data_IF_715706785058
#
_entry.id   IF_715706785058
#
_cell.length_a   1.000
_cell.length_b   1.000
_cell.length_c   1.000
_cell.angle_alpha   90.00
_cell.angle_beta   90.00
_cell.angle_gamma   90.00
#
_symmetry.space_group_name_H-M   'P 1'
#
loop_
_entity.id
_entity.type
_entity.pdbx_description
1 polymer ?
#
# COMPACT_ATOMS: atom_id res chain seq x y z
N UNK A 1 11.18 3.68 8.99
CA UNK A 1 10.12 4.90 8.81
C UNK A 1 10.13 5.88 10.24
N UNK A 2 9.90 7.20 9.80
CA UNK A 2 9.80 8.02 10.70
C UNK A 2 8.99 7.48 11.56
N UNK A 3 8.68 8.06 13.05
CA UNK A 3 8.14 7.60 13.95
C UNK A 3 6.87 8.38 14.02
N UNK A 4 6.71 9.44 13.60
CA UNK A 4 5.50 10.20 13.05
C UNK A 4 4.49 9.26 12.24
N UNK A 5 4.89 8.71 11.46
CA UNK A 5 4.22 8.13 10.93
C UNK A 5 3.78 7.04 10.57
N UNK A 6 4.78 6.34 11.83
CA UNK A 6 4.38 5.10 12.63
C UNK A 6 2.95 5.15 13.71
N UNK A 7 3.13 6.32 14.46
CA UNK A 7 2.11 6.72 15.01
C UNK A 7 0.26 7.21 14.13
N UNK A 8 1.22 7.67 12.63
CA UNK A 8 -0.02 8.01 12.05
C UNK A 8 -0.56 6.46 11.62
N UNK A 9 0.04 5.23 11.39
CA UNK A 9 -0.72 4.04 10.89
C UNK A 9 -1.24 3.49 12.35
N UNK A 10 -0.41 3.69 13.31
CA UNK A 10 -1.54 2.94 14.45
C UNK A 10 -2.44 3.76 15.04
N UNK A 11 -2.98 5.08 14.60
CA UNK A 11 -4.24 5.70 14.59
C UNK A 11 -5.06 4.81 13.68
N UNK A 12 -4.76 3.95 12.71
CA UNK A 12 -5.80 3.27 11.87
C UNK A 12 -5.76 1.93 12.37
N UNK A 13 -5.53 1.69 13.33
CA UNK A 13 -5.28 0.33 13.33
C UNK A 13 -5.94 -0.09 14.99
N UNK A 14 -6.57 -1.95 14.94
CA UNK A 14 -6.75 -1.67 16.35
C UNK A 14 -8.61 -2.54 15.89
N UNK A 15 -9.31 -2.69 16.67
CA UNK A 15 -10.99 -3.41 16.81
C UNK A 15 -11.87 -2.13 15.76
N UNK A 16 -11.41 -1.25 16.23
CA UNK A 16 -12.52 -0.31 15.59
C UNK A 16 -11.42 0.55 14.22
N UNK A 17 -10.18 -0.07 14.60
CA UNK A 17 -9.14 0.19 12.50
C UNK A 17 -9.54 0.22 11.33
N UNK A 18 -8.99 0.46 10.42
CA UNK A 18 -8.88 -0.06 9.25
C UNK A 18 -8.23 -1.59 9.35
N UNK A 19 -7.58 -1.60 9.72
CA UNK A 19 -6.76 -2.97 10.56
C UNK A 19 -6.88 -3.63 11.22
N UNK A 20 -6.18 -4.82 11.23
CA UNK A 20 -6.34 -5.36 12.39
C UNK A 20 -4.75 -5.74 13.27
N UNK A 21 -3.57 -4.94 12.20
CA UNK A 21 -2.25 -5.27 13.06
C UNK A 21 -1.37 -4.45 11.73
N UNK A 22 -0.50 -3.94 12.80
CA UNK A 22 0.32 -2.88 12.18
C UNK A 22 1.02 -3.65 10.37
N UNK A 23 1.48 -4.86 10.70
CA UNK A 23 2.26 -5.18 9.67
C UNK A 23 1.19 -5.46 8.63
N UNK A 24 -0.63 -5.35 9.12
CA UNK A 24 -1.29 -5.78 7.63
C UNK A 24 -1.67 -4.12 7.49
N UNK A 25 -1.62 -3.13 8.19
CA UNK A 25 -1.66 -1.70 7.71
C UNK A 25 -0.71 -1.52 6.38
N UNK A 26 0.79 -1.93 6.88
CA UNK A 26 1.79 -1.91 5.68
C UNK A 26 1.33 -2.57 4.47
N UNK A 27 1.32 -3.46 4.10
CA UNK A 27 0.76 -4.28 3.84
C UNK A 27 -0.06 -4.27 2.45
N UNK A 28 -0.88 -3.26 2.82
CA UNK A 28 -2.15 -3.25 2.14
C UNK A 28 -2.19 -2.32 1.51
N UNK A 29 -1.09 -1.21 2.42
CA UNK A 29 -0.65 0.41 2.09
C UNK A 29 0.40 0.10 0.81
N UNK A 30 1.31 -0.80 0.47
CA UNK A 30 2.46 -1.63 -0.78
C UNK A 30 1.01 -2.27 -1.26
N UNK A 31 0.80 -2.63 -1.54
CA UNK A 31 -0.62 -3.19 -2.45
C UNK A 31 -0.87 -2.54 -3.08
N UNK A 32 -1.89 -1.31 -2.11
CA UNK A 32 -2.51 -0.86 -3.33
C UNK A 32 -1.91 0.47 -4.30
N UNK A 33 -0.58 1.01 -3.20
CA UNK A 33 0.21 1.68 -4.09
C UNK A 33 0.71 1.14 -5.01
N UNK A 34 1.11 -0.12 -5.37
CA UNK A 34 1.85 -1.33 -6.56
C UNK A 34 0.49 -0.94 -7.33
N UNK A 35 -0.79 -1.65 -7.14
CA UNK A 35 -1.96 -1.75 -8.27
C UNK A 35 -2.60 -0.12 -8.87
N UNK A 36 -1.86 1.17 -8.23
CA UNK A 36 -2.27 2.37 -8.88
C UNK A 36 -0.66 2.67 -9.83
N UNK A 37 0.46 1.88 -9.34
CA UNK A 37 1.40 2.01 -10.30
C UNK A 37 1.43 1.25 -11.59
N UNK A 38 1.03 0.14 -11.85
CA UNK A 38 0.42 -0.61 -12.94
C UNK A 38 -1.31 0.08 -13.40
N UNK A 39 -1.62 0.15 -12.85
CA UNK A 39 -2.64 1.41 -13.41
C UNK A 39 -2.41 2.22 -14.30
N UNK A 40 -1.09 3.03 -13.64
CA UNK A 40 -0.75 4.23 -14.46
C UNK A 40 0.19 4.03 -15.73
N UNK A 41 0.95 2.61 -15.20
CA UNK A 41 1.68 1.88 -16.30
C UNK A 41 0.96 1.35 -17.76
N UNK A 42 -0.29 0.75 -17.17
CA UNK A 42 -1.21 0.47 -18.46
C UNK A 42 -1.32 1.28 -19.42
N UNK A 43 -1.95 3.02 -18.70
CA UNK A 43 -2.55 3.73 -19.40
C UNK A 43 -1.61 4.62 -20.44
N UNK A 44 0.04 4.34 -19.48
CA UNK A 44 1.08 5.14 -20.63
C UNK A 44 1.59 4.10 -21.70
N UNK A 45 1.31 2.78 -21.80
CA UNK A 45 1.86 2.10 -22.62
C UNK A 45 3.18 1.80 -22.02
N UNK A 46 3.70 1.82 -20.82
CA UNK A 46 4.58 1.38 -20.15
C UNK A 46 4.60 -0.18 -19.66
N UNK A 47 4.03 -0.83 -19.89
CA UNK A 47 3.74 -2.36 -19.88
C UNK A 47 4.78 -3.20 -20.36
N UNK A 48 5.84 -2.94 -20.48
CA UNK A 48 7.12 -4.10 -20.80
C UNK A 48 6.41 -5.75 -20.64
N UNK A 49 6.83 -6.79 -21.32
CA UNK A 49 6.12 -7.57 -22.20
C UNK A 49 6.58 -8.66 -21.03
N UNK A 50 7.29 -8.36 -19.93
CA UNK A 50 7.67 -9.17 -18.84
C UNK A 50 6.60 -10.01 -17.76
N UNK A 51 5.28 -10.46 -18.54
CA UNK A 51 4.46 -11.56 -17.85
C UNK A 51 4.68 -12.42 -18.89
N UNK A 52 5.91 -13.41 -18.69
CA UNK A 52 6.13 -15.03 -19.04
C UNK A 52 6.21 -15.56 -18.17
#
# INVERSE_FOLDING_TARGET
MPQELLEDLDRHVGEDGKFVNRSEAIRASVRKTLDLLDEIDARHDRLDDDEE
#
